data_IF_751514376524
#
_entry.id   IF_751514376524
#
_cell.length_a   1.000
_cell.length_b   1.000
_cell.length_c   1.000
_cell.angle_alpha   90.00
_cell.angle_beta   90.00
_cell.angle_gamma   90.00
#
_symmetry.space_group_name_H-M   'P 1'
#
loop_
_entity.id
_entity.type
_entity.pdbx_description
1 polymer ?
#
# COMPACT_ATOMS: atom_id res chain seq x y z
N UNK A 1 39.00 9.69 15.75
CA UNK A 1 37.84 9.30 16.54
C UNK A 1 37.47 8.16 16.10
N UNK A 2 36.63 7.25 16.10
CA UNK A 2 36.44 6.12 15.70
C UNK A 2 36.30 4.41 16.30
N UNK A 3 36.32 5.01 17.83
CA UNK A 3 36.66 3.66 18.66
C UNK A 3 34.83 2.89 19.18
N UNK A 4 34.22 3.02 18.26
CA UNK A 4 32.76 2.00 18.68
C UNK A 4 32.35 2.21 16.91
N UNK A 5 31.47 1.38 16.79
CA UNK A 5 30.84 1.30 15.44
C UNK A 5 29.10 0.49 16.15
N UNK A 6 28.06 1.40 14.92
CA UNK A 6 26.79 0.62 15.56
C UNK A 6 26.64 -0.67 15.06
N UNK A 7 25.99 -1.41 16.00
CA UNK A 7 25.89 -3.12 15.86
C UNK A 7 24.04 -3.01 15.98
N UNK A 8 23.32 -3.85 15.25
CA UNK A 8 21.95 -3.53 15.64
C UNK A 8 21.63 -5.08 15.96
N UNK A 9 20.41 -5.43 16.23
CA UNK A 9 19.96 -6.84 17.00
C UNK A 9 18.59 -6.60 17.23
N UNK A 10 17.82 -7.67 16.77
CA UNK A 10 16.23 -7.55 17.24
C UNK A 10 16.15 -7.40 18.62
N UNK A 11 15.32 -6.30 19.27
CA UNK A 11 14.79 -6.58 20.36
C UNK A 11 14.96 -7.70 21.35
N UNK A 12 14.15 -8.91 20.49
CA UNK A 12 13.96 -9.94 21.41
C UNK A 12 13.88 -11.27 19.46
N UNK A 13 13.92 -12.18 20.13
CA UNK A 13 13.95 -13.48 19.10
C UNK A 13 13.05 -13.02 18.59
N UNK A 14 13.57 -13.41 16.81
CA UNK A 14 11.87 -13.25 15.59
C UNK A 14 12.35 -14.30 14.92
N UNK A 15 11.33 -14.71 14.51
CA UNK A 15 11.01 -16.43 13.98
C UNK A 15 10.75 -15.85 12.38
N UNK A 16 11.31 -16.50 11.68
CA UNK A 16 10.32 -16.25 10.15
C UNK A 16 9.57 -17.51 9.95
N UNK A 17 8.55 -17.09 9.10
CA UNK A 17 7.68 -18.30 8.83
C UNK A 17 8.45 -19.72 7.94
N UNK A 18 9.61 -19.88 7.60
CA UNK A 18 10.55 -20.57 7.09
C UNK A 18 11.23 -21.30 9.02
N UNK A 19 10.88 -20.51 9.78
CA UNK A 19 11.60 -21.22 11.43
C UNK A 19 12.95 -20.56 11.10
N UNK A 20 13.17 -20.00 10.58
CA UNK A 20 14.67 -19.45 10.53
C UNK A 20 14.82 -18.15 11.73
N UNK A 21 15.90 -17.84 12.12
CA UNK A 21 16.16 -16.92 13.11
C UNK A 21 16.30 -15.71 12.22
N UNK A 22 15.86 -14.62 12.18
CA UNK A 22 15.53 -13.38 11.72
C UNK A 22 16.91 -12.12 12.49
N UNK A 23 17.54 -11.52 11.46
CA UNK A 23 18.83 -10.28 12.10
C UNK A 23 17.83 -9.09 11.68
N UNK A 24 18.88 -7.84 11.98
CA UNK A 24 18.75 -6.84 11.34
C UNK A 24 19.57 -6.59 10.61
N UNK A 25 19.18 -6.36 9.16
CA UNK A 25 20.09 -6.31 7.87
C UNK A 25 20.00 -4.51 7.27
N UNK A 26 21.30 -4.50 6.99
CA UNK A 26 21.35 -3.26 6.32
C UNK A 26 21.57 -3.89 5.07
N UNK A 27 20.11 -3.27 4.14
CA UNK A 27 20.32 -3.83 2.66
C UNK A 27 19.42 -2.84 2.02
N UNK A 28 19.15 -2.81 0.50
CA UNK A 28 18.52 -1.96 -0.32
C UNK A 28 17.41 -2.61 -0.25
N UNK A 29 15.92 -1.53 0.20
CA UNK A 29 14.64 -1.64 0.34
C UNK A 29 14.13 -0.62 -0.09
N UNK A 30 12.67 -0.74 -0.41
CA UNK A 30 11.76 0.55 -1.00
C UNK A 30 11.36 0.57 0.68
N UNK A 31 10.68 1.55 0.78
CA UNK A 31 10.24 2.08 2.35
C UNK A 31 9.28 2.86 1.93
N UNK A 32 7.98 2.56 3.13
CA UNK A 32 7.24 3.89 2.85
C UNK A 32 7.60 4.42 3.80
N UNK A 33 7.42 5.89 4.14
CA UNK A 33 7.39 6.72 4.97
C UNK A 33 6.66 7.60 6.03
N UNK A 34 6.26 6.30 6.59
CA UNK A 34 4.85 7.34 7.34
C UNK A 34 5.71 7.90 8.67
N UNK A 35 7.13 7.94 8.69
CA UNK A 35 8.15 8.88 9.65
C UNK A 35 7.15 10.29 9.24
N UNK A 36 7.33 11.05 7.95
CA UNK A 36 7.02 12.30 7.74
C UNK A 36 6.22 13.03 8.38
N UNK A 37 6.27 14.16 8.94
CA UNK A 37 5.40 14.83 10.29
C UNK A 37 4.39 15.74 9.07
N UNK A 38 4.39 15.85 7.79
CA UNK A 38 3.68 16.26 7.04
C UNK A 38 2.61 15.18 6.77
N UNK A 39 2.40 13.91 6.92
CA UNK A 39 1.79 12.71 6.54
C UNK A 39 1.12 12.66 7.61
N UNK A 40 2.30 11.92 8.65
CA UNK A 40 1.41 11.60 10.17
C UNK A 40 0.49 12.26 10.99
N UNK A 41 0.65 13.91 11.02
CA UNK A 41 0.03 14.87 11.46
C UNK A 41 -1.51 14.59 10.79
N UNK A 42 -1.47 14.86 9.32
CA UNK A 42 -2.64 14.39 8.53
C UNK A 42 -3.46 13.65 8.96
N UNK A 43 -2.75 12.02 9.10
CA UNK A 43 -3.64 10.80 9.70
C UNK A 43 -3.84 11.17 11.65
N UNK A 44 -3.04 11.49 11.93
CA UNK A 44 -3.68 12.10 13.36
C UNK A 44 -4.67 12.86 13.79
N UNK A 45 -4.90 13.60 12.48
CA UNK A 45 -6.17 14.62 12.62
C UNK A 45 -7.21 13.94 12.38
N UNK A 46 -6.73 12.86 11.29
CA UNK A 46 -8.34 12.40 10.72
C UNK A 46 -8.69 10.93 11.79
N UNK A 47 -7.79 10.51 12.69
CA UNK A 47 -8.25 9.33 13.80
C UNK A 47 -8.35 10.31 15.11
N UNK A 48 -8.18 11.63 14.71
CA UNK A 48 -8.72 12.10 16.32
C UNK A 48 -10.19 13.24 15.89
N UNK A 49 -10.28 12.90 14.53
CA UNK A 49 -11.63 13.32 14.32
C UNK A 49 -13.06 12.31 14.55
N UNK A 50 -14.57 13.66 14.85
CA UNK A 50 -15.42 12.61 14.16
C UNK A 50 -15.98 11.54 13.40
N UNK A 51 -15.05 11.75 12.32
CA UNK A 51 -15.51 10.67 11.22
C UNK A 51 -14.68 9.43 11.82
N UNK A 52 -13.62 9.54 12.32
CA UNK A 52 -12.59 7.68 13.07
C UNK A 52 -13.53 7.42 14.03
N UNK A 53 -14.05 5.97 14.18
CA UNK A 53 -14.99 5.32 15.30
C UNK A 53 -14.05 4.33 15.82
N UNK A 54 -13.32 4.11 17.20
CA UNK A 54 -12.36 3.31 17.56
C UNK A 54 -13.37 2.47 18.32
N UNK A 55 -14.51 2.68 18.63
CA UNK A 55 -15.73 2.24 19.63
C UNK A 55 -15.25 1.91 20.99
N UNK A 56 -14.15 2.28 21.47
CA UNK A 56 -13.69 2.35 22.63
C UNK A 56 -12.28 2.87 23.14
N UNK A 57 -12.13 3.76 24.11
CA UNK A 57 -10.95 4.76 24.63
C UNK A 57 -10.09 3.75 24.75
N UNK A 58 -9.64 2.30 24.60
CA UNK A 58 -8.27 1.60 24.93
C UNK A 58 -7.64 1.86 23.22
N UNK A 59 -8.62 1.13 22.41
CA UNK A 59 -8.16 1.39 20.58
C UNK A 59 -7.38 2.40 20.18
N UNK A 60 -8.35 3.53 20.93
CA UNK A 60 -8.28 5.33 20.40
C UNK A 60 -6.84 5.18 21.02
N UNK A 61 -6.31 5.09 22.09
CA UNK A 61 -4.90 5.16 22.57
C UNK A 61 -3.47 4.43 22.09
N UNK A 62 -4.28 3.09 21.51
CA UNK A 62 -2.80 2.43 20.35
C UNK A 62 -2.96 3.00 19.56
N UNK A 63 -4.34 3.60 18.61
CA UNK A 63 -3.84 4.22 17.64
C UNK A 63 -2.95 5.20 17.56
N UNK A 64 -2.87 6.09 18.86
CA UNK A 64 -1.88 7.52 18.89
C UNK A 64 -0.66 6.52 19.14
N UNK A 65 -0.73 6.13 20.14
CA UNK A 65 0.98 5.60 20.10
C UNK A 65 1.53 4.98 19.04
N UNK A 66 0.45 4.25 18.02
CA UNK A 66 1.30 3.62 17.07
C UNK A 66 1.65 4.41 16.03
N UNK A 67 0.92 5.66 15.82
CA UNK A 67 1.19 7.17 14.84
C UNK A 67 2.45 7.42 15.71
N UNK A 68 2.50 7.37 16.93
CA UNK A 68 3.92 7.90 17.22
C UNK A 68 5.06 7.43 16.91
N UNK A 69 4.90 5.60 17.13
CA UNK A 69 6.18 4.79 16.82
C UNK A 69 6.71 4.80 15.69
N UNK A 70 5.45 5.01 14.41
CA UNK A 70 5.68 4.57 13.42
C UNK A 70 6.88 5.35 12.30
N UNK A 71 7.50 4.99 11.84
CA UNK A 71 8.48 5.57 10.98
C UNK A 71 8.29 4.81 9.59
N UNK A 72 9.98 4.35 9.02
CA UNK A 72 10.09 4.02 7.45
C UNK A 72 9.31 2.17 7.89
N UNK A 73 8.62 2.16 7.06
CA UNK A 73 8.33 0.99 6.64
C UNK A 73 8.78 -0.22 5.28
N UNK A 74 9.59 -1.13 5.47
CA UNK A 74 10.10 -1.89 4.75
C UNK A 74 8.93 -2.81 3.67
N UNK A 75 8.73 -2.25 2.48
CA UNK A 75 7.27 -2.20 1.86
C UNK A 75 7.20 -3.08 0.45
N UNK A 76 8.92 -3.39 0.65
CA UNK A 76 9.11 -4.68 -0.47
C UNK A 76 9.79 -5.44 -0.58
N UNK A 77 9.95 -6.70 -1.45
CA UNK A 77 10.72 -8.09 -1.11
C UNK A 77 11.55 -8.34 -2.12
N UNK A 78 11.96 -9.24 -2.28
CA UNK A 78 12.70 -9.89 -3.31
C UNK A 78 12.45 -11.42 -3.84
N UNK A 79 11.43 -11.62 -3.35
CA UNK A 79 10.82 -12.98 -3.26
C UNK A 79 9.32 -13.09 -2.58
N UNK A 80 8.46 -14.43 -3.65
CA UNK A 80 7.33 -13.97 -2.98
C UNK A 80 6.17 -13.68 -4.55
N UNK A 81 5.16 -13.72 -3.54
CA UNK A 81 3.57 -13.36 -4.87
C UNK A 81 3.17 -12.60 -4.35
N UNK A 82 2.95 -11.59 -5.57
CA UNK A 82 2.42 -10.56 -5.57
C UNK A 82 2.72 -9.53 -6.74
N UNK A 83 2.23 -8.05 -6.64
CA UNK A 83 2.37 -7.32 -7.74
C UNK A 83 4.08 -6.76 -7.58
N UNK A 84 4.87 -5.83 -8.90
CA UNK A 84 6.17 -5.77 -8.80
C UNK A 84 5.69 -4.58 -9.12
N UNK A 85 7.09 -4.10 -8.23
CA UNK A 85 7.31 -2.64 -7.88
C UNK A 85 7.71 -1.73 -9.40
N UNK A 86 6.49 -1.22 -9.97
CA UNK A 86 5.96 -0.81 -11.21
C UNK A 86 7.40 -0.11 -12.03
N UNK A 87 8.33 0.39 -11.17
CA UNK A 87 9.86 1.03 -12.02
C UNK A 87 11.19 0.55 -11.07
N UNK A 88 10.85 -0.88 -10.77
CA UNK A 88 11.79 -1.60 -10.20
C UNK A 88 10.94 -3.21 -10.39
N UNK A 89 11.04 -3.26 -11.12
CA UNK A 89 11.00 -5.43 -11.27
C UNK A 89 11.40 -6.33 -10.35
N UNK A 90 12.53 -5.57 -9.87
CA UNK A 90 13.82 -6.63 -9.09
C UNK A 90 12.69 -6.93 -7.77
N UNK A 91 11.91 -5.79 -7.02
CA UNK A 91 11.50 -5.84 -5.64
C UNK A 91 9.45 -6.45 -6.26
N UNK A 92 9.17 -7.41 -4.95
CA UNK A 92 7.81 -7.46 -5.06
C UNK A 92 6.97 -6.84 -3.97
N UNK A 93 6.02 -6.04 -4.00
CA UNK A 93 5.19 -5.46 -3.28
C UNK A 93 4.92 -6.41 -2.12
N UNK A 94 4.98 -6.75 -0.39
CA UNK A 94 4.95 -6.70 -0.14
C UNK A 94 3.41 -6.79 1.34
N UNK A 95 2.66 -7.54 1.67
CA UNK A 95 1.22 -8.25 1.67
C UNK A 95 0.40 -6.98 2.75
N UNK A 96 1.55 -6.67 3.51
CA UNK A 96 0.73 -5.34 4.00
C UNK A 96 0.73 -3.94 3.86
N UNK A 97 1.35 -3.59 2.35
CA UNK A 97 1.54 -2.40 1.98
C UNK A 97 0.36 -2.23 0.89
N UNK A 98 0.15 -3.70 -0.31
CA UNK A 98 -0.82 -3.58 -1.41
C UNK A 98 -2.41 -3.89 -0.74
N UNK A 99 -2.25 -4.01 0.70
CA UNK A 99 -3.47 -4.29 1.07
C UNK A 99 -4.07 -3.35 2.32
N UNK A 100 -3.75 -2.27 1.57
CA UNK A 100 -4.52 -0.39 2.46
C UNK A 100 -5.60 -0.25 2.11
N UNK A 101 -5.29 0.23 0.54
CA UNK A 101 -6.78 1.33 0.01
C UNK A 101 -7.50 0.09 -1.49
N UNK A 102 -7.17 -1.62 -1.00
CA UNK A 102 -8.36 -2.31 -1.61
C UNK A 102 -9.70 -2.34 -1.82
N UNK A 103 -9.90 -1.73 -0.78
CA UNK A 103 -11.45 -1.51 -0.44
C UNK A 103 -12.07 -0.24 -1.34
N UNK A 104 -11.55 0.40 -1.94
CA UNK A 104 -11.77 1.16 -2.90
C UNK A 104 -12.08 0.43 -4.61
N UNK A 105 -11.09 -0.70 -4.81
CA UNK A 105 -11.03 -1.50 -5.77
C UNK A 105 -12.16 -2.21 -6.05
N UNK A 106 -13.34 -2.51 -4.71
CA UNK A 106 -14.33 -3.60 -4.53
C UNK A 106 -15.33 -2.65 -5.22
N UNK A 107 -15.13 -1.30 -5.08
CA UNK A 107 -16.56 -0.75 -5.97
C UNK A 107 -16.66 -0.68 -7.09
N UNK A 108 -15.47 -1.10 -8.29
CA UNK A 108 -15.58 -0.80 -9.21
C UNK A 108 -14.89 -2.12 -10.08
N UNK A 109 -14.69 -3.86 -8.86
CA UNK A 109 -14.44 -4.58 -9.50
C UNK A 109 -15.28 -5.41 -10.30
N UNK A 110 -16.94 -5.23 -10.09
CA UNK A 110 -17.73 -6.05 -10.49
C UNK A 110 -18.04 -5.64 -11.99
N UNK A 111 -17.85 -4.26 -12.59
CA UNK A 111 -17.69 -3.30 -13.58
C UNK A 111 -16.19 -4.42 -14.15
N UNK A 112 -15.15 -4.31 -14.33
CA UNK A 112 -13.99 -4.88 -14.29
C UNK A 112 -14.02 -6.23 -14.67
N UNK A 113 -13.95 -7.21 -13.27
CA UNK A 113 -13.60 -8.68 -13.61
C UNK A 113 -15.46 -9.44 -13.62
N UNK A 114 -16.05 -8.47 -13.46
CA UNK A 114 -17.38 -9.33 -13.45
C UNK A 114 -17.75 -11.00 -12.59
N UNK A 115 -17.36 -10.35 -11.76
CA UNK A 115 -17.49 -11.69 -10.62
C UNK A 115 -16.57 -12.97 -10.85
N UNK A 116 -15.75 -12.36 -11.84
CA UNK A 116 -14.25 -14.02 -12.01
C UNK A 116 -13.05 -13.17 -11.09
N UNK A 117 -12.83 -14.35 -10.53
CA UNK A 117 -11.32 -13.86 -9.08
C UNK A 117 -10.45 -13.83 -9.90
N UNK A 118 -9.85 -14.33 -10.79
CA UNK A 118 -8.73 -14.28 -11.15
C UNK A 118 -8.70 -13.21 -12.72
N UNK A 119 -9.92 -12.07 -12.46
CA UNK A 119 -9.65 -10.94 -13.76
C UNK A 119 -9.46 -11.65 -14.82
N UNK A 120 -9.40 -12.58 -15.14
CA UNK A 120 -8.98 -13.59 -16.39
C UNK A 120 -9.76 -12.87 -18.41
N UNK A 121 -10.98 -12.25 -17.89
CA UNK A 121 -11.60 -12.37 -18.91
C UNK A 121 -12.06 -10.82 -18.78
N UNK A 122 -12.50 -10.02 -19.91
CA UNK A 122 -12.95 -8.53 -19.84
C UNK A 122 -14.36 -8.35 -19.38
N UNK A 123 -14.89 -7.57 -18.29
CA UNK A 123 -15.97 -7.67 -17.06
C UNK A 123 -16.80 -6.50 -18.01
N UNK A 124 -18.47 -6.43 -17.59
CA UNK A 124 -18.69 -5.76 -18.03
C UNK A 124 -19.00 -4.73 -18.67
N UNK A 125 -18.09 -3.92 -18.25
CA UNK A 125 -17.59 -2.10 -18.37
C UNK A 125 -17.12 -2.75 -19.95
N UNK A 126 -16.50 -3.44 -20.27
CA UNK A 126 -16.41 -3.40 -21.95
C UNK A 126 -14.26 -3.22 -21.95
N UNK A 127 -13.67 -2.94 -20.27
CA UNK A 127 -12.77 -1.99 -20.21
C UNK A 127 -11.29 -3.52 -20.13
N UNK A 128 -10.17 -3.56 -20.86
CA UNK A 128 -9.15 -4.21 -21.13
C UNK A 128 -8.49 -3.77 -19.94
N UNK A 129 -7.23 -4.82 -19.22
CA UNK A 129 -6.98 -4.64 -17.52
C UNK A 129 -5.84 -3.05 -18.09
N UNK A 130 -5.20 -3.68 -19.29
CA UNK A 130 -3.94 -2.80 -20.03
C UNK A 130 -4.58 -0.89 -20.09
N UNK A 131 -5.91 -0.97 -20.18
CA UNK A 131 -6.68 0.80 -20.36
C UNK A 131 -6.59 0.90 -18.60
N UNK A 132 -6.51 0.44 -17.82
CA UNK A 132 -6.10 1.13 -16.47
C UNK A 132 -5.22 1.51 -16.26
N UNK A 133 -4.96 2.88 -16.47
CA UNK A 133 -3.75 3.33 -16.49
C UNK A 133 -3.85 4.45 -15.23
N UNK A 134 -2.74 5.68 -14.60
CA UNK A 134 -2.61 6.24 -13.71
C UNK A 134 -3.86 7.23 -13.97
N UNK A 135 -4.12 7.40 -15.00
CA UNK A 135 -4.76 8.36 -15.19
C UNK A 135 -6.40 8.16 -15.96
N UNK A 136 -6.69 6.73 -15.79
CA UNK A 136 -8.51 6.50 -15.52
C UNK A 136 -8.76 6.22 -14.10
N UNK A 137 -7.34 5.73 -13.49
CA UNK A 137 -7.58 5.37 -11.70
C UNK A 137 -7.80 7.00 -11.20
N UNK A 138 -7.42 7.89 -11.58
CA UNK A 138 -7.20 9.44 -11.16
C UNK A 138 -8.38 9.79 -11.29
N UNK A 139 -9.05 9.59 -12.92
CA UNK A 139 -10.53 10.04 -13.21
C UNK A 139 -11.60 9.35 -12.42
N UNK A 140 -11.57 7.98 -11.98
CA UNK A 140 -12.16 7.24 -11.61
C UNK A 140 -12.50 7.64 -9.89
N UNK A 141 -11.45 8.03 -9.14
CA UNK A 141 -11.22 8.40 -7.45
C UNK A 141 -11.02 9.74 -7.45
N UNK A 142 -10.38 10.43 -8.05
CA UNK A 142 -10.19 11.76 -7.53
C UNK A 142 -10.81 12.68 -8.38
N UNK A 143 -12.27 12.47 -8.77
CA UNK A 143 -12.57 13.55 -9.95
C UNK A 143 -11.47 14.67 -10.71
N UNK A 144 -10.74 13.50 -11.53
CA UNK A 144 -9.95 14.82 -12.24
C UNK A 144 -10.79 14.44 -13.71
N UNK A 145 -10.97 15.55 -14.87
CA UNK A 145 -11.17 15.42 -15.83
C UNK A 145 -10.64 14.43 -16.65
N UNK A 146 -11.78 13.52 -17.61
CA UNK A 146 -11.20 12.58 -18.40
C UNK A 146 -10.60 13.12 -19.17
N UNK A 147 -8.87 12.34 -19.86
CA UNK A 147 -8.54 12.31 -20.52
C UNK A 147 -7.96 11.65 -21.11
N UNK A 148 -8.47 11.54 -22.55
CA UNK A 148 -8.10 10.38 -23.96
C UNK A 148 -6.82 10.35 -24.21
N UNK A 149 -5.69 10.98 -23.90
CA UNK A 149 -4.59 9.99 -24.24
C UNK A 149 -3.90 9.94 -22.59
N UNK A 150 -4.53 9.67 -21.54
CA UNK A 150 -4.16 8.96 -20.39
C UNK A 150 -5.27 7.91 -20.23
N UNK A 151 -6.24 7.99 -21.15
CA UNK A 151 -7.37 6.99 -21.00
C UNK A 151 -7.32 5.93 -22.41
N UNK A 152 -6.23 5.78 -23.53
CA UNK A 152 -6.14 5.28 -24.38
C UNK A 152 -7.05 4.32 -24.73
N UNK A 153 -7.85 3.69 -25.55
CA UNK A 153 -8.89 3.20 -25.82
C UNK A 153 -10.06 2.35 -25.17
N UNK A 154 -10.42 3.33 -24.18
CA UNK A 154 -11.73 3.50 -23.53
C UNK A 154 -12.25 4.89 -23.83
N UNK A 155 -13.73 5.04 -23.74
CA UNK A 155 -14.24 6.45 -23.79
C UNK A 155 -14.72 6.63 -22.35
N UNK A 156 -15.28 8.12 -22.57
CA UNK A 156 -15.87 8.42 -21.36
C UNK A 156 -16.84 7.84 -20.52
N UNK A 157 -17.69 7.11 -21.73
CA UNK A 157 -18.78 6.65 -21.00
C UNK A 157 -18.85 5.59 -20.65
N UNK A 158 -17.20 4.65 -20.87
CA UNK A 158 -17.00 4.00 -20.18
C UNK A 158 -16.47 3.88 -19.07
#
# INVERSE_FOLDING_TARGET
>A
MGVAVPYYEPEKEVKARTGEDCIVALCDQWLLDYGEESWKNKVKEHVSSDRFQTYNPKTQKEFDDILEWLKEWGCSRTTGLGTRVPWDEQFVIESLSDSTIYTAYYTIAHLLQGGKLEGSEIGPAGIPAEAMTIGAFDYVFLDKPYDAEQCPGVTEEQ
#
